data_IF_367771443931
#
_entry.id   IF_367771443931
#
_cell.length_a   1.000
_cell.length_b   1.000
_cell.length_c   1.000
_cell.angle_alpha   90.00
_cell.angle_beta   90.00
_cell.angle_gamma   90.00
#
_symmetry.space_group_name_H-M   'P 1'
#
loop_
_entity.id
_entity.type
_entity.pdbx_description
1 polymer ?
#
# COMPACT_ATOMS: atom_id res chain seq x y z
N UNK A 1 -10.55 7.13 14.52
CA UNK A 1 -9.78 7.59 14.20
C UNK A 1 -10.13 8.14 12.22
N UNK A 2 -11.20 7.03 11.77
CA UNK A 2 -11.57 7.56 10.24
C UNK A 2 -13.07 7.95 10.55
N UNK A 3 -13.27 8.67 11.84
CA UNK A 3 -14.67 9.22 12.21
C UNK A 3 -14.54 10.49 11.78
N UNK A 4 -13.41 11.10 12.43
CA UNK A 4 -13.56 12.89 12.21
C UNK A 4 -13.13 12.64 10.88
N UNK A 5 -13.61 14.08 10.17
CA UNK A 5 -13.23 13.82 8.82
C UNK A 5 -12.36 15.69 8.86
N UNK A 6 -10.97 15.32 9.39
CA UNK A 6 -9.63 15.61 9.54
C UNK A 6 -8.89 14.46 8.83
N UNK A 7 -7.79 15.49 8.33
CA UNK A 7 -6.40 15.17 7.63
C UNK A 7 -5.76 13.93 9.21
N UNK A 8 -5.76 13.05 8.88
CA UNK A 8 -4.55 12.43 9.61
C UNK A 8 -3.65 11.45 9.18
N UNK A 9 -2.56 10.95 9.27
CA UNK A 9 -1.61 9.96 9.06
C UNK A 9 -1.10 9.21 10.35
N UNK A 10 -0.41 8.27 9.54
CA UNK A 10 -0.51 6.88 11.10
C UNK A 10 0.46 5.88 10.03
N UNK A 11 1.39 5.85 10.79
CA UNK A 11 2.71 4.65 10.74
C UNK A 11 1.83 2.68 11.42
N UNK A 12 1.72 2.07 10.23
CA UNK A 12 1.41 0.95 10.65
C UNK A 12 2.76 -0.56 10.51
N UNK A 13 3.76 -0.29 11.83
CA UNK A 13 4.40 -1.01 12.03
C UNK A 13 4.00 -2.42 12.10
N UNK A 14 4.19 -3.57 11.30
CA UNK A 14 4.25 -4.59 11.64
C UNK A 14 4.89 -6.10 10.60
N UNK A 15 5.33 -6.62 11.30
CA UNK A 15 6.09 -8.04 11.24
C UNK A 15 5.62 -8.33 9.99
N UNK A 16 6.45 -9.01 8.37
CA UNK A 16 6.03 -10.13 7.53
C UNK A 16 4.90 -10.45 8.31
N UNK A 17 3.50 -10.79 7.60
CA UNK A 17 2.56 -11.59 7.68
C UNK A 17 1.65 -11.72 9.20
N UNK A 18 1.98 -10.15 9.60
CA UNK A 18 1.26 -9.63 11.06
C UNK A 18 -0.39 -9.52 10.46
N UNK A 19 -0.76 -9.26 9.74
CA UNK A 19 -2.45 -9.12 8.95
C UNK A 19 -2.50 -7.39 8.80
N UNK A 20 -1.09 -6.90 8.32
CA UNK A 20 -1.01 -5.56 7.77
C UNK A 20 -2.71 -5.55 6.68
N UNK A 21 -2.55 -6.40 5.76
CA UNK A 21 -3.38 -6.64 4.53
C UNK A 21 -4.94 -6.32 5.05
N UNK A 22 -5.02 -7.12 6.20
CA UNK A 22 -6.61 -7.42 6.22
C UNK A 22 -7.05 -6.00 7.42
N UNK A 23 -6.04 -5.32 7.46
CA UNK A 23 -6.59 -4.09 8.27
C UNK A 23 -6.49 -2.98 7.12
N UNK A 24 -5.68 -3.09 6.32
CA UNK A 24 -6.24 -2.72 5.21
C UNK A 24 -7.48 -2.30 4.10
N UNK A 25 -8.16 -3.41 4.25
CA UNK A 25 -8.78 -3.94 3.80
C UNK A 25 -10.44 -3.76 4.48
N UNK A 26 -10.37 -3.67 5.77
CA UNK A 26 -11.11 -3.18 6.85
C UNK A 26 -11.54 -1.26 6.87
N UNK A 27 -10.23 -0.78 6.54
CA UNK A 27 -9.99 0.53 6.61
C UNK A 27 -10.81 0.89 5.15
N UNK A 28 -10.69 0.70 4.24
CA UNK A 28 -11.41 0.60 3.21
C UNK A 28 -13.06 0.46 3.57
N UNK A 29 -13.48 -0.84 3.78
CA UNK A 29 -14.70 -0.84 4.09
C UNK A 29 -15.28 0.23 4.71
N UNK A 30 -14.57 0.76 5.45
CA UNK A 30 -15.15 1.66 6.60
C UNK A 30 -15.05 2.83 5.57
N UNK A 31 -14.33 3.42 4.56
CA UNK A 31 -14.43 4.82 4.04
C UNK A 31 -15.54 4.39 3.15
N UNK A 32 -15.27 3.66 2.39
CA UNK A 32 -16.45 3.05 1.84
C UNK A 32 -18.15 3.11 2.38
N UNK A 33 -17.91 2.95 3.55
CA UNK A 33 -19.68 2.93 4.18
C UNK A 33 -19.69 4.29 4.29
N UNK A 34 -18.57 4.98 4.24
CA UNK A 34 -18.97 6.79 4.54
C UNK A 34 -19.25 7.27 2.92
N UNK A 35 -19.34 6.30 2.12
CA UNK A 35 -19.40 7.34 0.33
C UNK A 35 -17.78 7.45 0.53
N UNK A 36 -16.88 7.29 0.43
CA UNK A 36 -15.41 8.00 0.20
C UNK A 36 -14.93 6.96 -0.38
N UNK A 37 -13.75 7.58 -0.90
CA UNK A 37 -12.93 6.47 -2.01
C UNK A 37 -11.88 6.03 -1.38
N UNK A 38 -10.79 5.71 -1.77
CA UNK A 38 -9.30 4.61 -1.45
C UNK A 38 -8.77 4.62 -2.68
N UNK A 39 -7.30 4.71 -2.52
CA UNK A 39 -6.41 4.63 -3.54
C UNK A 39 -5.33 3.78 -2.61
N UNK A 40 -4.72 2.27 -2.66
CA UNK A 40 -3.62 1.20 -2.36
C UNK A 40 -2.94 1.73 -3.26
N UNK A 41 -1.74 1.95 -2.47
CA UNK A 41 -0.52 1.69 -3.59
C UNK A 41 0.61 0.56 -2.80
N UNK A 42 1.52 -0.22 -3.68
CA UNK A 42 1.99 -1.35 -3.23
C UNK A 42 3.50 -1.33 -4.22
N UNK A 43 4.48 -1.65 -3.73
CA UNK A 43 5.48 -1.61 -4.50
C UNK A 43 5.38 -2.50 -6.12
N UNK A 44 5.87 -2.06 -7.23
CA UNK A 44 5.26 -2.82 -8.51
C UNK A 44 5.72 -4.23 -8.44
N UNK A 45 6.89 -4.66 -7.69
CA UNK A 45 7.13 -5.91 -7.31
C UNK A 45 6.35 -7.00 -6.13
N UNK A 46 5.52 -6.13 -5.78
CA UNK A 46 4.50 -6.62 -4.72
C UNK A 46 3.23 -6.60 -5.19
N UNK A 47 2.50 -5.83 -6.36
CA UNK A 47 1.52 -5.72 -7.00
C UNK A 47 1.20 -7.12 -7.80
N UNK A 48 1.48 -8.56 -6.92
CA UNK A 48 1.68 -9.82 -7.46
C UNK A 48 -0.19 -10.10 -7.90
N UNK A 49 -0.73 -11.38 -8.37
CA UNK A 49 -1.71 -12.09 -8.72
C UNK A 49 -2.40 -12.15 -6.80
N UNK A 50 -2.11 -12.63 -6.17
CA UNK A 50 -2.14 -13.07 -4.99
C UNK A 50 -2.34 -11.96 -4.15
N UNK A 51 -1.74 -11.13 -4.40
CA UNK A 51 -2.15 -9.33 -3.37
C UNK A 51 -3.16 -8.43 -4.10
N UNK A 52 -3.70 -8.83 -5.48
CA UNK A 52 -4.59 -8.13 -5.77
C UNK A 52 -6.19 -9.08 -5.97
N UNK A 53 -5.85 -10.30 -5.75
CA UNK A 53 -7.42 -11.34 -5.39
C UNK A 53 -7.56 -11.33 -4.08
N UNK A 54 -6.94 -10.78 -3.07
CA UNK A 54 -7.10 -10.75 -1.99
C UNK A 54 -8.54 -9.05 -1.72
N UNK A 55 -7.73 -8.18 -2.40
CA UNK A 55 -8.86 -7.25 -3.04
C UNK A 55 -10.00 -7.44 -3.47
N UNK A 56 -9.98 -8.28 -4.39
CA UNK A 56 -11.05 -8.28 -5.56
C UNK A 56 -11.60 -9.52 -5.42
N UNK A 57 -11.29 -10.47 -4.11
CA UNK A 57 -12.31 -11.14 -3.50
C UNK A 57 -13.10 -10.55 -2.29
N UNK A 58 -13.14 -9.23 -1.80
CA UNK A 58 -13.75 -8.75 -0.72
C UNK A 58 -14.25 -7.40 -1.67
N UNK A 59 -14.07 -6.62 -2.59
CA UNK A 59 -14.37 -5.89 -3.55
C UNK A 59 -14.96 -5.90 -5.03
N UNK A 60 -14.54 -7.05 -5.13
CA UNK A 60 -15.10 -7.77 -6.71
C UNK A 60 -14.78 -6.30 -7.72
N UNK A 61 -15.76 -5.66 -8.76
CA UNK A 61 -15.73 -5.23 -9.39
C UNK A 61 -15.27 -3.70 -8.97
N UNK A 62 -15.58 -2.78 -8.06
CA UNK A 62 -15.40 -2.25 -7.39
C UNK A 62 -14.28 -1.38 -7.68
N UNK A 63 -13.26 -2.11 -7.77
CA UNK A 63 -11.72 -2.03 -8.13
C UNK A 63 -11.04 -1.45 -9.58
N UNK A 64 -10.12 -0.74 -9.66
CA UNK A 64 -9.24 -0.40 -10.66
C UNK A 64 -8.03 -1.08 -10.21
N UNK A 65 -7.09 -1.58 -11.18
CA UNK A 65 -5.56 -1.70 -11.43
C UNK A 65 -5.05 -1.31 -12.41
N UNK A 66 -4.15 -0.53 -11.41
CA UNK A 66 -3.02 0.30 -12.43
C UNK A 66 -1.81 -0.44 -12.32
N UNK A 67 -1.28 -0.55 -13.15
CA UNK A 67 0.51 -0.76 -13.25
C UNK A 67 1.19 -0.79 -14.52
N UNK A 68 2.51 -1.21 -14.96
CA UNK A 68 3.43 -0.27 -15.27
C UNK A 68 2.75 -1.33 -16.62
N UNK A 69 2.99 -2.88 -16.74
CA UNK A 69 2.59 -3.56 -17.64
C UNK A 69 1.32 -3.81 -18.32
N UNK A 70 0.59 -2.67 -18.24
CA UNK A 70 -0.90 -3.24 -19.04
C UNK A 70 -0.50 -1.84 -20.42
N UNK A 71 -1.37 -2.37 -21.49
CA UNK A 71 -1.80 -1.61 -22.93
C UNK A 71 -2.14 -0.33 -22.33
N UNK A 72 -1.85 0.69 -23.79
CA UNK A 72 -2.13 2.06 -23.26
C UNK A 72 -3.99 2.09 -23.62
N UNK A 73 -4.63 0.78 -24.06
CA UNK A 73 -6.34 0.54 -24.41
C UNK A 73 -6.59 0.80 -22.79
N UNK A 74 -6.06 -0.47 -22.22
CA UNK A 74 -6.32 -1.18 -21.02
C UNK A 74 -5.99 -0.08 -20.02
N UNK A 75 -5.71 0.62 -19.98
CA UNK A 75 -4.89 1.88 -19.15
C UNK A 75 -6.11 3.29 -19.63
N UNK A 76 -6.57 3.57 -20.45
CA UNK A 76 -8.11 4.29 -20.83
C UNK A 76 -8.51 3.94 -20.17
N UNK A 77 -9.15 2.55 -20.56
CA UNK A 77 -10.63 2.03 -20.10
C UNK A 77 -10.21 2.24 -18.52
N UNK A 78 -9.06 1.75 -17.62
CA UNK A 78 -9.69 1.92 -16.23
C UNK A 78 -9.70 3.47 -15.96
N UNK A 79 -8.85 4.28 -16.73
CA UNK A 79 -8.94 5.65 -16.32
C UNK A 79 -10.37 6.25 -16.73
N UNK A 80 -11.17 5.44 -17.76
CA UNK A 80 -12.82 5.74 -17.91
C UNK A 80 -13.44 5.62 -17.05
N UNK A 81 -13.39 4.15 -16.08
CA UNK A 81 -14.11 3.47 -15.26
C UNK A 81 -13.84 4.43 -13.84
N UNK A 82 -12.85 4.87 -13.30
CA UNK A 82 -12.46 5.61 -12.34
C UNK A 82 -13.20 7.12 -12.51
N UNK A 83 -12.99 8.04 -14.03
CA UNK A 83 -13.44 8.94 -13.95
C UNK A 83 -15.13 8.99 -13.81
N UNK A 84 -15.36 8.14 -14.66
CA UNK A 84 -16.86 7.77 -14.37
C UNK A 84 -17.68 7.14 -13.00
N UNK A 85 -17.12 7.27 -11.58
CA UNK A 85 -17.30 6.70 -10.81
C UNK A 85 -18.38 5.36 -10.84
N UNK A 86 -17.42 4.41 -11.56
CA UNK A 86 -17.78 3.09 -11.73
C UNK A 86 -16.79 1.92 -10.80
N UNK A 87 -15.91 3.12 -9.77
CA UNK A 87 -15.22 2.53 -9.00
C UNK A 87 -15.00 2.70 -8.04
N UNK A 88 -14.48 2.75 -7.01
CA UNK A 88 -14.14 3.47 -5.31
C UNK A 88 -13.33 3.28 -5.12
N UNK A 89 -12.46 2.12 -5.37
CA UNK A 89 -11.44 1.60 -4.91
C UNK A 89 -10.02 1.63 -6.02
N UNK A 90 -8.89 2.27 -6.25
CA UNK A 90 -8.02 2.07 -7.06
C UNK A 90 -6.62 1.67 -5.95
N UNK A 91 -5.78 0.31 -7.23
CA UNK A 91 -4.94 -0.34 -7.20
C UNK A 91 -3.71 -0.47 -7.58
N UNK A 92 -2.23 0.71 -7.06
CA UNK A 92 -1.39 0.09 -8.00
C UNK A 92 -0.26 0.43 -7.59
N UNK A 93 0.76 0.64 -8.67
CA UNK A 93 2.03 1.01 -8.33
C UNK A 93 1.98 2.21 -8.20
N UNK A 94 3.45 3.34 -7.51
CA UNK A 94 3.47 4.85 -7.65
C UNK A 94 2.99 5.56 -8.55
N UNK A 95 2.23 5.17 -9.88
CA UNK A 95 1.70 6.51 -10.85
C UNK A 95 0.08 6.60 -10.48
N UNK A 96 -0.20 5.37 -9.76
CA UNK A 96 -1.31 5.10 -9.39
C UNK A 96 -2.17 6.54 -8.54
N UNK A 97 -1.17 6.97 -7.77
CA UNK A 97 -1.16 7.87 -6.90
C UNK A 97 -2.55 9.45 -7.77
N UNK A 98 -2.05 9.55 -9.38
CA UNK A 98 -2.71 10.13 -9.92
C UNK A 98 -3.80 9.75 -10.76
N UNK A 99 -4.48 8.63 -10.19
CA UNK A 99 -5.62 7.98 -11.02
C UNK A 99 -6.72 9.08 -10.46
N UNK A 100 -7.52 9.87 -11.82
CA UNK A 100 -8.27 10.84 -11.16
C UNK A 100 -9.82 10.10 -10.21
N UNK A 101 -9.67 9.96 -9.20
CA UNK A 101 -10.46 9.63 -8.49
C UNK A 101 -10.74 10.74 -7.45
N UNK A 102 -11.65 11.47 -7.35
CA UNK A 102 -12.63 12.02 -7.02
C UNK A 102 -13.02 11.80 -5.36
N UNK A 103 -13.39 12.19 -4.15
CA UNK A 103 -14.04 12.19 -2.87
C UNK A 103 -13.07 11.03 -2.64
N UNK A 104 -11.75 11.57 -2.11
CA UNK A 104 -10.83 10.57 -1.77
C UNK A 104 -11.10 10.06 0.24
N UNK A 105 -11.07 9.46 0.92
CA UNK A 105 -10.85 9.33 2.40
C UNK A 105 -10.43 8.70 2.95
N UNK A 106 -8.92 7.72 2.18
CA UNK A 106 -8.24 7.57 2.03
C UNK A 106 -6.99 6.76 1.50
N UNK A 107 -5.68 6.83 1.49
CA UNK A 107 -4.49 6.33 0.98
C UNK A 107 -3.96 5.47 1.63
N UNK A 108 -3.31 4.53 1.05
CA UNK A 108 -2.76 3.61 1.75
C UNK A 108 -1.36 3.38 0.97
N UNK A 109 -0.33 3.19 1.79
CA UNK A 109 1.58 3.34 0.94
C UNK A 109 1.45 1.85 1.70
N UNK A 110 1.97 0.71 1.26
CA UNK A 110 1.97 -0.63 1.40
C UNK A 110 3.92 -0.60 1.17
N UNK A 111 4.30 -1.14 2.40
CA UNK A 111 5.95 -1.08 2.45
C UNK A 111 6.60 0.38 2.12
N UNK A 112 6.16 1.15 2.49
CA UNK A 112 6.25 2.93 2.52
C UNK A 112 7.96 2.92 2.38
N UNK A 113 8.87 2.01 3.06
CA UNK A 113 10.29 2.33 3.19
C UNK A 113 10.47 2.32 1.18
N UNK A 114 10.18 1.24 -0.08
CA UNK A 114 10.67 0.90 -0.71
C UNK A 114 11.05 2.47 -1.09
N UNK A 115 11.74 2.42 -2.05
CA UNK A 115 12.55 3.30 -2.90
C UNK A 115 11.64 3.68 -4.11
N UNK A 116 11.21 2.33 -4.52
CA UNK A 116 10.10 2.77 -6.08
C UNK A 116 9.36 3.87 -5.78
N UNK A 117 9.00 4.63 -4.74
CA UNK A 117 7.76 5.32 -4.65
C UNK A 117 8.68 6.82 -4.65
N UNK A 118 10.15 7.08 -5.12
CA UNK A 118 10.58 7.88 -5.70
C UNK A 118 10.98 7.71 -6.83
N UNK A 119 10.45 8.91 -7.90
CA UNK A 119 10.57 9.35 -9.19
C UNK A 119 11.46 9.91 -9.36
N UNK A 120 12.66 8.74 -9.84
CA UNK A 120 14.36 9.03 -10.45
C UNK A 120 14.19 10.06 -11.78
N UNK A 121 12.91 10.11 -12.54
CA UNK A 121 13.10 10.63 -13.73
C UNK A 121 12.22 11.95 -13.45
N UNK A 122 12.50 13.40 -14.47
CA UNK A 122 11.88 14.27 -14.42
C UNK A 122 10.67 14.18 -14.64
N UNK A 123 9.77 14.47 -14.30
CA UNK A 123 9.67 15.18 -12.60
C UNK A 123 10.01 14.52 -11.53
N UNK A 124 10.86 14.63 -10.99
CA UNK A 124 11.07 13.74 -9.89
C UNK A 124 10.20 14.42 -9.02
N UNK A 125 9.70 13.09 -8.11
CA UNK A 125 8.65 13.78 -6.91
C UNK A 125 8.82 12.34 -5.57
N UNK A 126 8.41 12.41 -4.96
CA UNK A 126 8.04 11.74 -3.28
C UNK A 126 6.23 11.62 -3.92
N UNK A 127 6.18 9.65 -3.44
CA UNK A 127 4.90 9.59 -3.57
C UNK A 127 4.18 9.74 -2.17
N UNK A 128 4.82 9.76 -1.33
CA UNK A 128 4.71 9.91 0.34
C UNK A 128 3.84 11.13 0.21
N UNK A 129 4.84 12.37 -0.05
CA UNK A 129 4.88 13.53 -0.20
C UNK A 129 3.19 14.14 -1.05
N UNK A 130 3.24 13.45 -2.38
CA UNK A 130 1.51 13.74 -2.81
C UNK A 130 1.05 13.41 -2.46
N UNK A 131 0.67 11.77 -1.43
CA UNK A 131 -0.21 11.73 -0.83
C UNK A 131 -0.87 12.28 0.73
N UNK A 132 0.57 12.70 1.12
CA UNK A 132 0.03 13.46 2.07
C UNK A 132 -0.57 14.89 1.80
N UNK A 133 0.09 15.74 0.67
CA UNK A 133 -0.57 16.76 0.16
C UNK A 133 -2.20 16.19 0.05
N UNK A 134 -2.60 14.88 -1.27
CA UNK A 134 -3.66 15.17 -1.72
C UNK A 134 -4.50 14.95 -0.82
N UNK A 135 -4.28 14.00 0.68
CA UNK A 135 -4.89 13.79 1.68
C UNK A 135 -4.84 14.95 2.87
N UNK A 136 -4.39 15.87 2.23
CA UNK A 136 -4.84 16.80 3.70
C UNK A 136 -5.95 17.76 3.08
N UNK A 137 -5.66 17.98 1.49
CA UNK A 137 -6.65 18.94 1.03
C UNK A 137 -8.02 18.20 0.59
N UNK A 138 -8.27 16.67 1.07
CA UNK A 138 -9.40 16.57 1.08
C UNK A 138 -9.76 15.79 2.24
N UNK A 139 -9.00 16.18 3.24
CA UNK A 139 -9.66 15.66 4.71
C UNK A 139 -9.64 14.00 5.06
N UNK A 140 -8.57 13.83 4.76
CA UNK A 140 -8.47 12.18 4.37
C UNK A 140 -7.37 11.23 5.43
N UNK A 141 -7.27 10.08 5.42
CA UNK A 141 -6.21 9.52 5.81
C UNK A 141 -4.92 8.81 5.27
N UNK A 142 -3.86 9.48 6.26
CA UNK A 142 -2.66 8.69 5.31
C UNK A 142 -2.19 7.35 6.04
N UNK A 143 -2.34 6.21 5.32
CA UNK A 143 -1.73 5.04 6.15
C UNK A 143 -0.62 4.52 5.53
N UNK A 144 0.47 5.09 6.27
CA UNK A 144 1.85 4.02 5.53
C UNK A 144 1.81 2.51 6.92
N UNK A 145 2.33 1.89 5.49
CA UNK A 145 2.11 0.41 6.20
C UNK A 145 3.80 -0.30 5.83
N UNK A 146 4.42 -0.64 6.91
CA UNK A 146 5.65 -1.46 6.55
C UNK A 146 6.38 -2.48 7.57
N UNK A 147 6.99 -3.09 7.35
CA UNK A 147 7.61 -4.32 8.56
C UNK A 147 8.88 -3.68 8.94
N UNK A 148 9.67 -2.75 7.85
CA UNK A 148 10.76 -1.93 8.07
C UNK A 148 11.05 -0.54 8.00
N UNK A 149 10.16 0.45 8.60
CA UNK A 149 9.41 1.57 8.20
C UNK A 149 10.95 2.68 8.11
N UNK A 150 11.03 3.21 7.13
CA UNK A 150 11.96 4.21 6.61
C UNK A 150 12.17 5.14 7.99
N UNK A 151 13.83 5.66 8.57
CA UNK A 151 13.91 5.97 9.87
C UNK A 151 13.46 7.36 9.66
N UNK A 152 12.92 8.20 8.77
CA UNK A 152 12.62 9.51 8.92
C UNK A 152 10.90 9.14 9.16
N UNK A 153 10.13 8.05 8.69
CA UNK A 153 9.03 7.67 8.95
C UNK A 153 9.05 7.46 10.05
N UNK A 154 9.38 6.53 10.63
CA UNK A 154 9.48 6.29 12.02
C UNK A 154 10.24 6.98 12.94
N UNK A 155 10.92 8.02 13.01
CA UNK A 155 10.92 9.05 13.62
C UNK A 155 9.89 10.52 14.19
N UNK A 156 9.44 10.34 12.69
CA UNK A 156 8.46 11.22 13.00
C UNK A 156 6.97 10.64 14.13
N UNK A 157 6.78 9.48 13.82
CA UNK A 157 5.83 8.66 14.90
C UNK A 157 6.48 8.41 16.42
N UNK A 158 7.52 8.04 16.69
CA UNK A 158 8.30 8.19 17.75
C UNK A 158 8.11 9.64 18.52
N UNK A 159 8.19 10.61 17.84
CA UNK A 159 7.71 12.27 18.59
C UNK A 159 5.96 12.49 18.30
N UNK A 160 5.72 11.52 17.89
CA UNK A 160 4.09 12.27 18.42
C UNK A 160 3.38 12.79 16.60
N UNK A 161 4.80 13.28 16.08
CA UNK A 161 3.69 14.08 14.36
C UNK A 161 3.19 13.00 13.61
N UNK A 162 3.10 12.10 13.53
CA UNK A 162 2.34 10.85 13.02
C UNK A 162 1.60 9.92 14.19
N UNK A 163 0.88 9.02 14.00
CA UNK A 163 0.21 7.81 14.97
C UNK A 163 1.18 7.00 14.60
N UNK A 164 1.64 6.12 15.62
CA UNK A 164 1.98 4.72 15.17
C UNK A 164 0.90 3.39 16.03
N UNK A 165 0.88 2.75 15.25
CA UNK A 165 0.18 1.12 15.91
C UNK A 165 1.26 -0.26 15.08
N UNK A 166 1.86 -0.51 16.57
CA UNK A 166 2.45 -1.72 16.03
C UNK A 166 1.92 -3.23 16.07
N UNK A 167 1.99 -3.96 15.10
CA UNK A 167 1.80 -5.18 15.06
C UNK A 167 2.66 -6.31 15.34
N UNK A 168 2.82 -6.93 16.40
CA UNK A 168 4.10 -7.29 16.59
C UNK A 168 4.11 -8.83 16.55
N UNK A 169 2.68 -9.76 16.12
CA UNK A 169 2.61 -10.65 17.05
C UNK A 169 2.46 -11.01 14.76
N UNK A 170 2.44 -12.46 14.44
CA UNK A 170 2.46 -13.05 13.33
C UNK A 170 0.91 -13.48 13.38
N UNK A 171 0.64 -13.34 12.54
CA UNK A 171 -1.23 -14.04 12.52
C UNK A 171 -0.46 -15.84 12.04
N UNK A 172 -1.62 -16.45 12.50
CA UNK A 172 -1.72 -17.90 12.55
C UNK A 172 -0.63 -18.89 13.42
N UNK A 173 0.16 -18.26 14.09
CA UNK A 173 1.39 -18.92 14.99
C UNK A 173 2.50 -19.30 14.09
N UNK A 174 2.53 -18.70 12.45
CA UNK A 174 3.17 -19.07 11.71
C UNK A 174 4.94 -19.12 12.37
N UNK A 175 5.63 -20.82 12.37
CA UNK A 175 7.01 -20.31 12.80
C UNK A 175 7.92 -19.87 11.68
N UNK A 176 9.20 -19.44 12.25
CA UNK A 176 10.23 -18.43 11.64
C UNK A 176 10.59 -20.12 10.81
N UNK A 177 10.97 -19.93 9.51
CA UNK A 177 11.45 -20.82 8.67
C UNK A 177 12.62 -21.37 9.62
N UNK A 178 13.34 -22.83 9.61
CA UNK A 178 14.67 -23.01 9.66
C UNK A 178 15.42 -22.88 9.02
N UNK A 179 16.70 -22.39 9.09
CA UNK A 179 18.01 -21.52 8.86
C UNK A 179 19.17 -22.74 8.60
N UNK A 180 19.70 -23.62 7.62
CA UNK A 180 20.28 -24.14 7.39
C UNK A 180 21.52 -23.68 6.71
N UNK A 181 22.62 -23.48 7.29
CA UNK A 181 23.70 -23.10 6.46
C UNK A 181 24.68 -24.19 5.98
N UNK A 182 24.75 -24.40 4.02
CA UNK A 182 25.23 -25.00 3.80
C UNK A 182 26.75 -24.35 2.93
N UNK A 183 27.70 -24.82 3.28
CA UNK A 183 28.93 -24.85 2.62
C UNK A 183 29.53 -25.12 1.29
N UNK A 184 28.85 -24.48 0.10
CA UNK A 184 28.76 -25.11 -1.10
C UNK A 184 30.61 -24.80 -1.60
N UNK A 185 31.55 -25.35 -0.81
CA UNK A 185 32.46 -25.62 -0.85
C UNK A 185 32.97 -27.33 -0.58
N UNK A 186 32.11 -27.78 0.44
CA UNK A 186 31.99 -29.46 1.35
C UNK A 186 31.35 -29.53 -0.21
N UNK A 187 30.39 -29.40 -0.61
CA UNK A 187 29.52 -29.95 -1.91
C UNK A 187 30.33 -30.60 -2.68
N UNK A 188 31.25 -29.32 -3.44
CA UNK A 188 32.37 -29.54 -4.44
C UNK A 188 33.33 -30.70 -4.34
N UNK A 189 33.06 -31.10 -2.98
CA UNK A 189 34.35 -31.75 -2.22
C UNK A 189 33.58 -33.22 -2.76
N UNK A 190 32.57 -33.52 -2.27
CA UNK A 190 31.79 -34.82 -2.25
C UNK A 190 31.18 -35.02 -3.78
N UNK A 191 31.69 -34.77 -5.33
CA UNK A 191 31.67 -35.08 -5.90
C UNK A 191 30.05 -35.65 -7.16
N UNK A 192 29.61 -35.13 -7.15
CA UNK A 192 28.77 -34.98 -8.26
C UNK A 192 28.39 -33.93 -9.42
#
# INVERSE_FOLDING_TARGET
YIYDEEYKQCLIHGVTGSGKTEVYLQLIDRVLSQGRKAIVLVPEISLTYQTVERFVSRFGNDIAILHSKMTIAKRKEEYKRIKTGKVNIVIGARSAIFAPLDDIGLIIIDEEHDTSYYSQTKPKYSTKDIAAYICKESNAVLVLGSATPEISTYNKALNGQIELFEMKNRTANAKLPDIEIIDLKDDRAMGN
#
